data_IF_377865329481
#
_entry.id   IF_377865329481
#
_cell.length_a   1.000
_cell.length_b   1.000
_cell.length_c   1.000
_cell.angle_alpha   90.00
_cell.angle_beta   90.00
_cell.angle_gamma   90.00
#
_symmetry.space_group_name_H-M   'P 1'
#
loop_
_entity.id
_entity.type
_entity.pdbx_description
1 polymer ?
#
# COMPACT_ATOMS: atom_id res chain seq x y z
N UNK A 1 18.03 -34.14 22.48
CA UNK A 1 16.64 -33.93 22.89
C UNK A 1 16.02 -32.72 22.30
N UNK A 2 16.52 -31.42 22.81
CA UNK A 2 16.56 -29.83 21.83
C UNK A 2 16.45 -30.23 20.44
N UNK A 3 17.71 -31.28 19.66
CA UNK A 3 17.96 -31.12 18.41
C UNK A 3 16.53 -31.86 17.62
N UNK A 4 16.04 -32.69 18.21
CA UNK A 4 14.86 -33.78 17.81
C UNK A 4 13.29 -32.66 17.74
N UNK A 5 13.43 -31.52 18.49
CA UNK A 5 12.12 -30.80 18.66
C UNK A 5 12.16 -29.82 18.05
N UNK A 6 13.28 -29.06 17.90
CA UNK A 6 14.02 -28.17 16.48
C UNK A 6 13.12 -28.56 15.70
N UNK A 7 13.90 -29.78 15.13
CA UNK A 7 13.71 -30.62 13.68
C UNK A 7 12.14 -30.54 13.37
N UNK A 8 11.25 -31.06 14.59
CA UNK A 8 9.74 -31.26 14.46
C UNK A 8 9.05 -29.81 14.55
N UNK A 9 9.70 -28.37 14.95
CA UNK A 9 9.07 -27.63 14.61
C UNK A 9 9.23 -26.79 13.05
N UNK A 10 10.33 -27.02 12.67
CA UNK A 10 10.66 -26.91 11.45
C UNK A 10 9.92 -27.53 9.96
N UNK A 11 10.05 -28.94 10.58
CA UNK A 11 9.16 -30.16 9.75
C UNK A 11 7.49 -29.26 9.47
N UNK A 12 7.09 -28.63 10.73
CA UNK A 12 5.71 -28.43 10.81
C UNK A 12 5.29 -27.14 9.95
N UNK A 13 6.43 -26.43 9.69
CA UNK A 13 6.26 -25.35 9.04
C UNK A 13 6.82 -24.84 7.94
N UNK A 14 7.87 -26.06 7.50
CA UNK A 14 8.33 -25.93 5.82
C UNK A 14 7.70 -27.23 5.15
N UNK A 15 7.21 -28.28 5.70
CA UNK A 15 6.78 -29.56 4.75
C UNK A 15 5.70 -28.86 3.78
N UNK A 16 4.90 -27.68 3.41
CA UNK A 16 3.95 -27.46 2.38
C UNK A 16 4.90 -26.82 1.75
N UNK A 17 6.16 -26.46 1.90
CA UNK A 17 7.04 -25.64 0.60
C UNK A 17 7.28 -26.85 -0.41
N UNK A 18 6.04 -27.11 -1.46
CA UNK A 18 6.58 -27.92 -2.60
C UNK A 18 7.65 -27.97 -3.17
N UNK A 19 8.77 -29.27 -2.81
CA UNK A 19 9.98 -29.38 -3.56
C UNK A 19 9.72 -28.42 -5.23
N UNK A 20 10.80 -27.89 -5.49
CA UNK A 20 10.68 -27.28 -6.73
C UNK A 20 11.90 -28.20 -7.59
N UNK A 21 11.33 -28.50 -8.81
CA UNK A 21 12.41 -29.21 -9.13
C UNK A 21 13.87 -28.23 -10.45
N UNK A 22 14.90 -28.62 -10.05
CA UNK A 22 15.45 -27.71 -10.70
C UNK A 22 14.84 -27.56 -12.56
N UNK A 23 15.07 -26.32 -12.91
CA UNK A 23 14.99 -26.13 -14.51
C UNK A 23 15.37 -26.90 -15.59
N UNK A 24 15.35 -27.51 -16.14
CA UNK A 24 15.98 -28.33 -16.97
C UNK A 24 15.98 -27.56 -18.69
N UNK A 25 16.77 -27.74 -19.71
CA UNK A 25 17.10 -26.68 -21.40
C UNK A 25 17.39 -25.22 -20.92
N UNK A 26 16.73 -24.58 -22.34
CA UNK A 26 16.62 -23.38 -22.55
C UNK A 26 15.95 -22.88 -21.36
N UNK A 27 16.06 -21.71 -20.76
CA UNK A 27 15.32 -21.15 -19.52
C UNK A 27 14.41 -19.88 -19.83
N UNK A 28 13.73 -20.05 -19.89
CA UNK A 28 12.96 -18.76 -20.26
C UNK A 28 12.26 -18.51 -18.52
N UNK A 29 12.23 -17.58 -17.82
CA UNK A 29 11.67 -16.88 -16.45
C UNK A 29 10.32 -16.52 -16.66
N UNK A 30 10.19 -15.82 -18.47
CA UNK A 30 8.72 -14.76 -18.26
C UNK A 30 7.98 -15.36 -19.85
N UNK A 31 8.59 -17.23 -19.42
CA UNK A 31 7.75 -17.67 -20.93
C UNK A 31 6.24 -17.45 -20.65
N UNK A 32 5.26 -17.61 -21.77
CA UNK A 32 3.88 -17.91 -21.78
C UNK A 32 3.52 -18.98 -21.63
N UNK A 33 2.72 -19.60 -20.82
CA UNK A 33 2.19 -21.01 -20.13
C UNK A 33 0.77 -21.10 -21.59
N UNK A 34 0.66 -20.25 -22.20
CA UNK A 34 -0.74 -20.18 -23.19
C UNK A 34 -1.85 -20.26 -22.83
N UNK A 35 -1.96 -20.74 -21.31
CA UNK A 35 -2.73 -20.67 -20.27
C UNK A 35 -3.51 -18.91 -19.50
N UNK A 36 -4.31 -18.71 -19.98
CA UNK A 36 -4.91 -16.93 -19.99
C UNK A 36 -4.65 -17.25 -18.48
N UNK A 37 -5.17 -17.94 -17.79
CA UNK A 37 -5.63 -17.98 -16.07
C UNK A 37 -4.35 -18.39 -15.49
N UNK A 38 -3.11 -18.52 -15.79
CA UNK A 38 -2.06 -18.49 -15.16
C UNK A 38 -0.87 -16.91 -15.27
N UNK A 39 -1.65 -16.18 -16.56
CA UNK A 39 -0.98 -15.40 -17.16
C UNK A 39 -1.47 -14.08 -16.75
N UNK A 40 -0.70 -12.79 -16.04
CA UNK A 40 -0.69 -12.05 -15.85
C UNK A 40 -0.27 -10.75 -17.04
N UNK A 41 -0.39 -9.82 -17.18
CA UNK A 41 -0.27 -8.89 -17.69
C UNK A 41 0.61 -7.95 -17.03
N UNK A 42 2.04 -6.88 -16.61
CA UNK A 42 2.37 -6.63 -15.93
C UNK A 42 3.26 -5.30 -17.15
N UNK A 43 2.92 -4.03 -16.79
CA UNK A 43 3.52 -2.42 -17.29
C UNK A 43 2.44 -2.63 -18.30
N UNK A 44 2.98 -1.08 -18.99
CA UNK A 44 2.06 -0.46 -20.32
C UNK A 44 2.72 0.66 -20.36
N UNK A 45 2.29 1.57 -21.33
CA UNK A 45 2.62 2.66 -21.42
C UNK A 45 1.77 3.72 -21.02
N UNK A 46 0.96 3.53 -20.06
CA UNK A 46 -0.23 3.87 -19.10
C UNK A 46 0.49 3.99 -17.60
N UNK A 47 0.72 5.09 -17.17
CA UNK A 47 1.68 5.39 -15.97
C UNK A 47 0.02 5.01 -14.72
N UNK A 48 -0.27 4.23 -14.57
CA UNK A 48 -1.67 3.81 -14.40
C UNK A 48 -1.21 3.53 -12.40
N UNK A 49 -0.84 4.45 -11.94
CA UNK A 49 -1.23 4.59 -10.67
C UNK A 49 -2.25 3.99 -9.87
N UNK A 50 -3.47 3.96 -10.92
CA UNK A 50 -4.19 3.31 -9.59
C UNK A 50 -4.29 1.45 -9.48
N UNK A 51 -3.40 1.01 -10.79
CA UNK A 51 -3.26 -0.57 -10.34
C UNK A 51 -2.25 -0.46 -10.01
N UNK A 52 -1.27 0.25 -9.39
CA UNK A 52 -0.40 -0.10 -8.47
C UNK A 52 -0.67 0.11 -6.98
N UNK A 53 -1.61 1.61 -7.02
CA UNK A 53 -1.72 1.46 -5.58
C UNK A 53 -2.74 0.60 -5.38
N UNK A 54 -3.73 -0.34 -5.88
CA UNK A 54 -4.92 -0.76 -5.81
C UNK A 54 -4.42 -2.47 -5.82
N UNK A 55 -3.58 -3.08 -6.37
CA UNK A 55 -2.72 -4.15 -6.55
C UNK A 55 -2.16 -4.28 -4.98
N UNK A 56 -1.40 -3.59 -4.53
CA UNK A 56 -0.70 -3.43 -3.26
C UNK A 56 -1.61 -3.55 -2.37
N UNK A 57 -2.55 -2.82 -1.94
CA UNK A 57 -3.83 -3.20 -1.31
C UNK A 57 -4.54 -4.28 -1.05
N UNK A 58 -4.62 -5.01 -2.39
CA UNK A 58 -5.24 -6.42 -2.38
C UNK A 58 -4.36 -7.30 -2.00
N UNK A 59 -3.00 -7.17 -2.71
CA UNK A 59 -2.54 -8.55 -2.00
C UNK A 59 -2.35 -8.20 -0.74
N UNK A 60 -1.68 -7.06 0.46
CA UNK A 60 -1.84 -6.91 1.46
C UNK A 60 -3.37 -7.89 2.24
N UNK A 61 -4.74 -7.72 1.78
CA UNK A 61 -5.28 -7.92 2.45
C UNK A 61 -5.93 -9.08 1.78
N UNK A 62 -5.74 -10.06 1.06
CA UNK A 62 -5.22 -11.49 0.76
C UNK A 62 -4.78 -12.25 1.96
N UNK A 63 -3.59 -11.80 2.22
CA UNK A 63 -2.39 -12.10 3.11
C UNK A 63 -2.94 -11.74 4.89
N UNK A 64 -3.81 -10.82 4.92
CA UNK A 64 -4.49 -10.59 6.20
C UNK A 64 -5.79 -12.05 6.39
N UNK A 65 -6.38 -12.07 4.98
CA UNK A 65 -7.44 -13.30 5.04
C UNK A 65 -6.63 -14.47 5.19
N UNK A 66 -5.90 -14.81 4.85
CA UNK A 66 -4.37 -16.13 4.75
C UNK A 66 -4.17 -16.06 6.17
N UNK A 67 -4.15 -14.74 6.57
CA UNK A 67 -3.38 -14.87 8.09
C UNK A 67 -4.37 -15.05 9.26
N UNK A 68 -5.88 -15.09 9.20
CA UNK A 68 -6.67 -14.75 10.12
C UNK A 68 -7.68 -16.13 9.81
N UNK A 69 -7.67 -16.73 8.79
CA UNK A 69 -8.84 -17.96 8.22
C UNK A 69 -8.58 -18.72 9.43
N UNK A 70 -9.78 -19.63 9.84
CA UNK A 70 -9.97 -20.09 10.82
C UNK A 70 -9.43 -21.59 11.10
N UNK A 71 -9.28 -22.26 9.61
CA UNK A 71 -9.13 -23.57 9.72
C UNK A 71 -7.54 -24.00 9.93
N UNK A 72 -7.09 -22.99 10.58
CA UNK A 72 -5.26 -23.13 11.38
C UNK A 72 -5.25 -22.81 12.25
N UNK A 73 -6.62 -23.42 13.32
CA UNK A 73 -6.82 -23.40 14.45
C UNK A 73 -5.81 -24.10 15.37
N UNK A 74 -4.32 -24.51 14.82
CA UNK A 74 -3.11 -24.70 15.74
C UNK A 74 -2.55 -23.53 15.93
N UNK A 75 -2.94 -22.22 15.07
CA UNK A 75 -1.92 -20.97 15.67
C UNK A 75 -1.63 -20.74 17.19
N UNK A 76 -0.53 -20.66 17.48
CA UNK A 76 0.16 -19.42 17.46
C UNK A 76 1.43 -19.82 18.25
N UNK A 77 2.24 -20.31 18.19
CA UNK A 77 3.48 -20.20 18.04
C UNK A 77 3.66 -18.75 17.55
N UNK A 78 4.77 -18.27 17.99
CA UNK A 78 5.82 -17.02 17.50
C UNK A 78 6.77 -17.38 16.98
N UNK A 79 6.27 -18.24 15.68
CA UNK A 79 6.65 -18.61 14.38
C UNK A 79 7.61 -18.12 13.56
N UNK A 80 8.52 -17.95 12.78
CA UNK A 80 9.17 -17.12 11.83
C UNK A 80 8.17 -17.28 10.90
N UNK A 81 7.44 -17.95 10.38
CA UNK A 81 6.68 -18.18 9.67
C UNK A 81 5.61 -17.43 9.03
N UNK A 82 4.75 -17.27 10.30
CA UNK A 82 3.82 -16.02 10.84
C UNK A 82 4.60 -14.56 11.37
N UNK A 83 5.43 -14.33 11.49
CA UNK A 83 5.92 -13.13 11.80
C UNK A 83 6.70 -12.73 10.38
N UNK A 84 7.24 -13.71 9.16
CA UNK A 84 7.55 -13.39 7.98
C UNK A 84 6.40 -12.76 6.93
N UNK A 85 5.13 -13.46 7.50
CA UNK A 85 4.00 -12.81 6.59
C UNK A 85 3.69 -11.48 7.25
N UNK A 86 4.19 -11.01 8.41
CA UNK A 86 3.19 -9.88 9.06
C UNK A 86 4.17 -8.87 8.41
N UNK A 87 5.61 -8.83 8.25
CA UNK A 87 6.50 -7.64 7.29
C UNK A 87 6.14 -7.63 6.53
N UNK A 88 5.87 -8.89 5.36
CA UNK A 88 4.83 -8.57 3.89
C UNK A 88 3.56 -7.29 4.30
N UNK A 89 2.72 -8.36 4.77
CA UNK A 89 1.07 -7.18 4.81
C UNK A 89 1.77 -5.75 5.31
N UNK A 90 2.20 -5.71 6.40
CA UNK A 90 2.56 -4.21 6.85
C UNK A 90 3.55 -3.44 5.82
N UNK A 91 4.23 -4.16 4.90
CA UNK A 91 5.38 -2.94 3.73
C UNK A 91 4.45 -2.90 2.84
N UNK A 92 2.82 -4.12 2.35
CA UNK A 92 2.49 -3.82 1.17
C UNK A 92 1.02 -2.65 1.48
N UNK A 93 0.48 -2.44 2.48
CA UNK A 93 0.13 -1.47 3.18
C UNK A 93 0.71 -0.32 3.12
N UNK A 94 2.00 -0.72 4.11
CA UNK A 94 2.41 1.19 3.77
C UNK A 94 3.24 1.09 2.50
N UNK A 95 3.63 0.66 1.64
CA UNK A 95 3.82 1.46 0.12
C UNK A 95 2.17 1.68 -0.93
N UNK A 96 1.42 0.73 -0.45
CA UNK A 96 0.32 1.31 -0.89
C UNK A 96 -0.45 2.73 -0.59
N UNK A 97 0.35 3.18 0.72
CA UNK A 97 -0.37 4.87 1.04
C UNK A 97 0.80 5.29 0.49
N UNK A 98 1.81 5.23 0.09
CA UNK A 98 3.23 6.46 -0.37
C UNK A 98 2.60 6.54 -1.52
N UNK A 99 2.13 5.08 -2.44
CA UNK A 99 1.99 5.68 -3.78
C UNK A 99 0.60 6.25 -3.70
N UNK A 100 -1.04 6.25 -3.11
CA UNK A 100 -1.91 6.81 -3.70
C UNK A 100 -1.64 8.07 -2.96
N UNK A 101 -0.66 8.48 -1.77
CA UNK A 101 -0.71 9.53 -1.51
C UNK A 101 0.38 10.56 -2.75
N UNK A 102 1.16 10.11 -3.70
CA UNK A 102 1.80 10.41 -4.76
C UNK A 102 0.90 10.65 -5.90
N UNK A 103 -0.02 9.61 -6.30
CA UNK A 103 -1.37 9.82 -7.27
C UNK A 103 -2.09 10.79 -6.83
N UNK A 104 -2.39 11.29 -5.66
CA UNK A 104 -3.71 11.98 -5.49
C UNK A 104 -2.86 13.45 -5.48
N UNK A 105 -1.20 13.57 -5.43
CA UNK A 105 -0.69 14.99 -5.33
C UNK A 105 -0.42 15.10 -7.07
N UNK A 106 -0.05 14.35 -7.89
CA UNK A 106 -0.83 14.29 -9.30
C UNK A 106 -1.37 14.59 -10.14
N UNK A 107 -2.78 13.38 -8.88
CA UNK A 107 -4.40 14.52 -9.37
C UNK A 107 -4.60 15.82 -9.50
N UNK A 108 -3.81 16.22 -8.61
CA UNK A 108 -4.18 18.05 -8.01
C UNK A 108 -2.72 18.64 -8.55
N UNK A 109 -2.70 17.98 -10.17
CA UNK A 109 -1.19 18.66 -10.84
C UNK A 109 0.00 18.77 -10.08
N UNK A 110 0.35 17.97 -9.19
CA UNK A 110 1.47 18.51 -8.75
C UNK A 110 2.50 17.33 -9.70
N UNK A 111 3.94 18.06 -10.17
CA UNK A 111 4.96 17.68 -10.46
C UNK A 111 5.72 16.51 -9.97
N UNK A 112 5.47 14.98 -10.14
CA UNK A 112 6.04 13.91 -9.41
C UNK A 112 7.35 14.01 -8.87
N UNK A 113 8.37 14.88 -10.12
CA UNK A 113 9.61 15.13 -10.29
C UNK A 113 10.13 15.65 -8.81
N UNK A 114 9.43 16.67 -8.10
CA UNK A 114 9.11 17.17 -6.59
C UNK A 114 9.43 16.21 -5.97
N UNK A 115 8.91 15.32 -5.50
CA UNK A 115 8.16 14.06 -4.51
C UNK A 115 8.72 12.45 -4.78
N UNK A 116 9.29 12.89 -6.19
CA UNK A 116 9.85 11.31 -6.49
C UNK A 116 10.33 10.32 -5.33
N UNK A 117 11.77 11.28 -4.58
CA UNK A 117 12.33 10.72 -3.66
C UNK A 117 12.18 10.69 -1.89
N UNK A 118 10.70 11.10 -1.91
CA UNK A 118 10.04 11.27 -0.89
C UNK A 118 9.49 10.33 -0.11
N UNK A 119 9.72 9.58 0.84
CA UNK A 119 8.92 8.34 1.34
C UNK A 119 8.43 8.41 2.66
N UNK A 120 8.25 9.62 3.52
CA UNK A 120 7.95 9.67 4.35
C UNK A 120 6.48 9.88 4.18
N UNK A 121 5.59 9.52 4.48
CA UNK A 121 4.20 9.25 4.81
C UNK A 121 3.46 10.64 4.95
N UNK A 122 3.37 11.29 6.12
CA UNK A 122 3.56 12.82 6.68
C UNK A 122 3.87 13.55 5.70
N UNK A 123 5.09 13.66 5.21
CA UNK A 123 5.67 14.60 4.64
C UNK A 123 4.95 14.47 3.48
N UNK A 124 4.46 13.15 2.58
CA UNK A 124 3.59 13.03 1.53
C UNK A 124 2.51 13.86 1.97
N UNK A 125 1.77 13.39 2.32
CA UNK A 125 0.94 13.53 3.30
C UNK A 125 0.05 15.39 3.25
N UNK A 126 1.17 16.13 4.00
CA UNK A 126 1.23 17.27 4.05
C UNK A 126 1.18 18.07 2.71
N UNK A 127 2.32 17.41 1.80
CA UNK A 127 2.97 18.14 0.80
C UNK A 127 2.04 18.06 -0.64
N UNK A 128 0.29 17.07 -0.18
CA UNK A 128 -0.16 16.73 -0.84
C UNK A 128 -1.52 17.59 -0.30
N UNK A 129 -2.26 17.69 1.04
CA UNK A 129 -3.10 18.36 1.27
C UNK A 129 -2.57 20.08 0.86
N UNK A 130 -0.99 20.70 1.27
CA UNK A 130 -1.20 21.95 0.46
C UNK A 130 -1.19 21.99 -1.21
N UNK A 131 -1.19 21.54 -1.77
CA UNK A 131 -1.32 21.12 -3.13
C UNK A 131 -2.74 20.92 -3.54
N UNK A 132 -3.96 20.10 -2.82
CA UNK A 132 -5.05 20.25 -2.45
C UNK A 132 -6.00 21.41 -2.26
N UNK A 133 -5.14 22.02 -1.61
CA UNK A 133 -5.90 23.50 -1.21
C UNK A 133 -5.50 24.65 -2.21
N UNK A 134 -4.36 24.57 -2.53
CA UNK A 134 -3.58 25.00 -4.03
C UNK A 134 -4.96 25.09 -5.40
N UNK A 135 -5.32 23.79 -5.86
CA UNK A 135 -6.00 23.32 -6.53
C UNK A 135 -7.56 23.50 -6.22
N UNK A 136 -8.09 23.44 -5.27
CA UNK A 136 -9.43 23.87 -5.05
C UNK A 136 -9.53 25.52 -5.14
N UNK A 137 -8.46 26.86 -4.52
CA UNK A 137 -8.36 27.88 -4.87
C UNK A 137 -8.62 28.08 -6.31
N UNK A 138 -7.81 27.18 -7.16
CA UNK A 138 -7.18 27.55 -8.86
C UNK A 138 -8.54 27.69 -9.57
N UNK A 139 -9.45 26.42 -9.14
CA UNK A 139 -10.60 25.88 -9.63
C UNK A 139 -11.72 26.56 -9.41
N UNK A 140 -11.78 27.26 -7.89
CA UNK A 140 -12.85 28.09 -7.16
C UNK A 140 -13.73 27.05 -6.97
N UNK A 141 -13.38 26.12 -6.52
CA UNK A 141 -13.96 24.66 -5.22
C UNK A 141 -14.19 25.12 -4.11
N UNK A 142 -14.04 26.06 -3.56
CA UNK A 142 -13.80 26.33 -2.37
C UNK A 142 -15.20 26.88 -1.93
N UNK A 143 -16.40 26.85 -2.75
CA UNK A 143 -18.02 27.17 -1.95
C UNK A 143 -18.61 26.94 -1.62
N UNK A 144 -17.57 25.72 -0.61
CA UNK A 144 -18.69 25.56 0.71
C UNK A 144 -17.39 25.72 2.01
N UNK A 145 -17.79 25.97 2.93
CA UNK A 145 -16.94 25.42 4.28
C UNK A 145 -16.80 24.22 4.48
N UNK A 146 -15.92 23.83 4.93
CA UNK A 146 -15.36 22.45 5.22
C UNK A 146 -16.30 22.18 6.54
N UNK A 147 -17.21 21.07 6.74
CA UNK A 147 -18.07 20.44 7.77
C UNK A 147 -16.87 20.17 8.97
N UNK A 148 -17.23 20.36 10.39
CA UNK A 148 -16.78 19.44 10.97
C UNK A 148 -16.59 18.00 10.96
N UNK A 149 -17.69 17.44 10.30
CA UNK A 149 -17.07 16.38 9.90
C UNK A 149 -16.00 15.66 9.38
N UNK A 150 -15.87 16.50 8.15
CA UNK A 150 -14.84 16.50 7.60
C UNK A 150 -13.67 16.75 8.02
N UNK A 151 -13.19 17.83 8.76
CA UNK A 151 -12.51 18.20 9.82
C UNK A 151 -11.82 17.27 10.38
N UNK A 152 -12.87 16.12 11.09
CA UNK A 152 -12.32 14.89 11.82
C UNK A 152 -11.89 14.21 10.92
N UNK A 153 -12.23 13.37 9.82
CA UNK A 153 -11.98 12.76 9.19
C UNK A 153 -10.52 13.02 8.55
N UNK A 154 -10.33 14.49 7.92
CA UNK A 154 -8.86 14.67 7.70
C UNK A 154 -7.78 14.37 8.67
N UNK A 155 -8.16 14.64 9.84
CA UNK A 155 -7.54 14.39 11.48
C UNK A 155 -7.13 13.15 11.63
N UNK A 156 -8.73 12.06 11.41
CA UNK A 156 -8.50 10.83 11.50
C UNK A 156 -7.30 10.11 10.62
N UNK A 157 -7.39 10.33 9.29
CA UNK A 157 -6.02 9.80 8.36
C UNK A 157 -4.98 10.42 8.29
N UNK A 158 -4.67 11.25 8.55
CA UNK A 158 -3.26 11.87 9.06
C UNK A 158 -2.76 11.05 10.14
N UNK A 159 -3.63 10.69 11.42
CA UNK A 159 -3.02 10.19 12.54
C UNK A 159 -2.62 8.58 12.19
N UNK A 160 -3.67 7.97 11.48
CA UNK A 160 -3.22 6.94 10.76
C UNK A 160 -2.26 6.74 10.05
N UNK A 161 -2.03 7.82 9.26
CA UNK A 161 -0.18 7.99 8.64
C UNK A 161 0.97 8.40 9.57
N UNK A 162 0.59 9.15 10.08
CA UNK A 162 1.66 9.46 11.10
C UNK A 162 2.23 8.21 12.06
N UNK A 163 1.06 7.03 12.30
CA UNK A 163 1.62 6.12 13.12
C UNK A 163 2.19 5.18 12.32
N UNK A 164 2.25 5.09 11.05
CA UNK A 164 2.57 3.98 9.91
C UNK A 164 4.11 4.63 9.62
N UNK A 165 4.53 6.41 9.24
CA UNK A 165 5.28 7.02 9.38
C UNK A 165 6.32 7.09 10.10
N UNK A 166 5.94 6.63 11.52
CA UNK A 166 6.82 6.75 13.04
C UNK A 166 7.77 5.52 12.87
N UNK A 167 6.64 4.20 12.39
CA UNK A 167 7.33 3.06 12.31
C UNK A 167 8.15 2.97 11.19
N UNK A 168 7.78 3.20 10.02
CA UNK A 168 8.67 3.11 8.99
C UNK A 168 8.80 4.33 7.47
N UNK A 169 9.41 5.28 8.18
CA UNK A 169 9.60 7.21 7.87
C UNK A 169 10.14 6.55 5.86
N UNK A 170 11.01 5.68 6.20
CA UNK A 170 11.54 5.74 4.74
C UNK A 170 11.73 4.26 3.91
N UNK A 171 10.37 3.79 4.28
CA UNK A 171 10.36 2.51 3.52
C UNK A 171 11.21 1.17 3.90
N UNK A 172 12.38 1.49 4.63
CA UNK A 172 12.83 0.41 5.04
C UNK A 172 13.30 -0.57 6.44
N UNK A 173 12.67 -0.05 7.21
CA UNK A 173 12.26 -0.74 8.24
C UNK A 173 12.11 -1.99 8.17
N UNK A 174 10.64 -2.31 7.35
CA UNK A 174 9.94 -3.37 7.55
C UNK A 174 10.36 -4.85 6.36
N UNK A 175 11.65 -4.07 5.71
CA UNK A 175 12.47 -4.89 4.33
C UNK A 175 13.38 -5.11 4.98
N UNK A 176 14.21 -4.49 5.97
CA UNK A 176 15.33 -4.93 6.24
C UNK A 176 15.89 -5.00 8.16
N UNK A 177 16.40 -6.36 8.17
CA UNK A 177 16.14 -6.41 9.65
C UNK A 177 17.06 -5.32 10.57
N UNK A 178 18.29 -5.21 9.93
CA UNK A 178 19.50 -4.17 10.18
C UNK A 178 19.01 -2.69 9.65
N UNK A 179 19.71 -1.58 9.74
CA UNK A 179 19.75 -0.23 8.91
C UNK A 179 21.56 -0.51 8.07
N UNK A 180 21.97 0.69 7.93
CA UNK A 180 23.03 0.84 6.98
C UNK A 180 24.24 0.75 8.04
N UNK A 181 24.22 1.21 9.41
CA UNK A 181 25.21 0.86 9.97
C UNK A 181 24.60 -0.25 11.10
N UNK A 182 23.78 -1.44 10.81
CA UNK A 182 23.95 -2.85 11.43
C UNK A 182 22.97 -2.69 12.55
N UNK A 183 22.45 -1.56 12.56
CA UNK A 183 21.37 -1.44 13.92
C UNK A 183 20.22 -2.17 13.44
N UNK A 184 19.34 -2.72 14.90
CA UNK A 184 18.05 -3.24 14.37
C UNK A 184 17.34 -2.44 14.07
N UNK A 185 16.54 -2.38 12.67
CA UNK A 185 15.89 -1.52 12.07
C UNK A 185 13.91 -1.07 12.92
N UNK A 186 13.77 -2.76 13.69
CA UNK A 186 12.55 -2.06 14.35
C UNK A 186 12.41 -3.29 15.23
N UNK A 187 12.49 -2.62 16.92
CA UNK A 187 12.05 -3.15 17.56
C UNK A 187 10.98 -4.26 17.62
N UNK A 188 10.67 -4.88 18.30
CA UNK A 188 9.33 -6.19 18.95
C UNK A 188 8.42 -5.44 19.26
N UNK A 189 7.12 -6.09 18.19
CA UNK A 189 5.73 -4.88 18.77
C UNK A 189 5.07 -6.32 18.01
N UNK A 190 4.00 -6.16 19.00
CA UNK A 190 2.39 -7.32 18.84
C UNK A 190 1.70 -6.26 17.58
N UNK A 191 0.98 -6.72 16.58
CA UNK A 191 -0.09 -5.99 16.07
C UNK A 191 -0.96 -7.36 15.63
N UNK A 192 -2.22 -6.46 15.95
CA UNK A 192 -3.95 -6.88 15.46
C UNK A 192 -3.58 -6.73 14.27
N UNK A 193 -3.46 -7.55 12.67
CA UNK A 193 -3.58 -8.23 11.88
C UNK A 193 -4.59 -7.67 11.05
N UNK A 194 -6.12 -7.78 12.21
CA UNK A 194 -7.72 -7.64 11.32
C UNK A 194 -8.11 -5.76 12.15
N UNK A 195 -7.16 -5.97 13.41
CA UNK A 195 -7.69 -4.28 13.92
C UNK A 195 -6.62 -3.24 12.59
N UNK A 196 -5.70 -3.33 12.39
CA UNK A 196 -5.34 -3.26 11.52
C UNK A 196 -5.65 -2.98 10.12
N UNK A 197 -6.05 -4.26 9.66
CA UNK A 197 -6.81 -3.96 8.07
C UNK A 197 -7.91 -2.75 8.01
N UNK A 198 -8.83 -3.18 9.61
CA UNK A 198 -10.16 -2.42 9.15
C UNK A 198 -10.11 -1.09 9.47
N UNK A 199 -8.58 -0.16 9.99
CA UNK A 199 -8.74 1.03 10.39
C UNK A 199 -8.13 1.28 9.12
N UNK A 200 -7.10 0.58 8.41
CA UNK A 200 -6.79 1.06 6.89
C UNK A 200 -7.58 0.66 6.25
N UNK A 201 -8.53 0.32 5.85
CA UNK A 201 -10.03 0.07 4.85
C UNK A 201 -10.26 1.38 4.94
N UNK A 202 -11.08 1.57 5.61
CA UNK A 202 -11.54 3.22 6.04
C UNK A 202 -10.47 4.30 5.32
N UNK A 203 -9.18 4.72 6.10
CA UNK A 203 -8.18 5.55 5.21
C UNK A 203 -8.34 5.00 3.73
N UNK A 204 -8.02 3.72 3.39
CA UNK A 204 -8.31 3.41 1.99
C UNK A 204 -9.38 4.12 1.03
N UNK A 205 -10.47 3.99 1.99
CA UNK A 205 -12.03 4.42 1.44
C UNK A 205 -11.95 5.97 1.27
N UNK A 206 -11.20 6.49 2.22
CA UNK A 206 -11.19 8.30 2.61
C UNK A 206 -10.99 8.59 1.48
N UNK A 207 -9.54 8.51 1.00
CA UNK A 207 -8.38 8.33 0.07
C UNK A 207 -9.00 8.23 -1.40
N UNK A 208 -9.66 7.12 -1.57
CA UNK A 208 -10.48 7.15 -2.61
C UNK A 208 -11.35 7.99 -3.25
N UNK A 209 -12.03 8.60 -2.03
CA UNK A 209 -13.07 8.99 -2.36
C UNK A 209 -12.42 10.35 -2.64
N UNK A 210 -11.46 10.97 -2.35
CA UNK A 210 -10.82 12.39 -2.62
C UNK A 210 -9.92 11.98 -3.90
N UNK A 211 -9.58 11.02 -4.14
CA UNK A 211 -9.36 10.38 -5.96
C UNK A 211 -10.81 10.93 -6.71
N UNK A 212 -11.70 10.18 -6.30
CA UNK A 212 -12.50 10.37 -7.30
C UNK A 212 -13.38 11.78 -7.27
N UNK A 213 -12.79 12.71 -6.32
CA UNK A 213 -13.90 13.58 -6.61
C UNK A 213 -12.71 14.74 -7.27
N UNK A 214 -11.50 14.69 -7.06
CA UNK A 214 -10.75 15.10 -8.08
C UNK A 214 -11.05 14.91 -9.39
N UNK A 215 -11.11 13.77 -9.99
CA UNK A 215 -10.74 12.86 -11.22
C UNK A 215 -12.47 13.55 -11.88
N UNK A 216 -13.43 13.35 -11.04
CA UNK A 216 -14.96 14.62 -10.99
C UNK A 216 -14.80 15.63 -11.81
N UNK A 217 -13.78 16.50 -10.83
CA UNK A 217 -14.08 17.90 -10.87
C UNK A 217 -12.93 18.29 -12.85
N UNK A 218 -11.84 17.19 -12.75
CA UNK A 218 -11.38 16.92 -14.30
C UNK A 218 -12.05 16.75 -15.34
N UNK A 219 -13.04 16.43 -15.39
CA UNK A 219 -14.45 15.97 -16.18
C UNK A 219 -14.70 17.18 -16.71
N UNK A 220 -15.69 17.67 -15.42
CA UNK A 220 -16.24 18.83 -15.44
C UNK A 220 -15.83 20.04 -16.13
N UNK A 221 -14.34 20.11 -15.70
CA UNK A 221 -13.35 21.60 -16.47
C UNK A 221 -13.18 20.75 -17.67
N UNK A 222 -13.04 19.76 -18.64
CA UNK A 222 -12.70 19.28 -19.90
C UNK A 222 -14.06 19.98 -20.63
N UNK A 223 -15.45 19.43 -20.01
CA UNK A 223 -16.19 19.31 -20.93
C UNK A 223 -16.65 20.73 -20.73
N UNK A 224 -16.35 22.02 -19.73
CA UNK A 224 -16.35 23.38 -20.02
C UNK A 224 -15.31 24.21 -20.90
N UNK A 225 -14.42 23.57 -21.16
CA UNK A 225 -13.07 24.09 -22.37
C UNK A 225 -13.74 23.64 -24.29
N UNK A 226 -14.30 22.37 -23.65
CA UNK A 226 -14.85 22.13 -25.06
C UNK A 226 -15.44 22.70 -25.10
N UNK A 227 -16.52 23.34 -24.41
CA UNK A 227 -18.29 23.83 -24.84
C UNK A 227 -17.92 25.28 -25.09
N UNK A 228 -16.64 26.05 -24.47
CA UNK A 228 -16.16 27.07 -24.80
C UNK A 228 -15.63 27.17 -26.14
N UNK A 229 -15.15 25.87 -26.79
CA UNK A 229 -14.30 26.00 -28.14
C UNK A 229 -14.95 25.76 -28.84
N UNK A 230 -16.24 25.97 -28.63
CA UNK A 230 -17.77 25.37 -29.78
C UNK A 230 -18.67 27.05 -30.05
N UNK A 231 -18.18 27.95 -29.40
CA UNK A 231 -18.80 29.21 -29.01
C UNK A 231 -18.66 30.19 -29.36
#
# INVERSE_FOLDING_TARGET
>A
MEQQEENKITDKYYNHLKPHKLPEGDIDLFALSGQRRNEAIVGGEDKDWYAYCTGYWRAADVLVDHLVQSDLLERHDYSEHWESIAYSILYLYRHHLELRLKQLFIACEGILETIKNEHSLLMLWRIFYERYEKFCKEYNLNSEELSEENFRDINVVEKIITQFDEIDKNSQKLRYPVDKVGKVSLPPMKIDMVHLREILGWANQFLDGWSCGIYECWQAELANRDAARHS
#
